data_IF_986192205141
#
_entry.id   IF_986192205141
#
_cell.length_a   1.000
_cell.length_b   1.000
_cell.length_c   1.000
_cell.angle_alpha   90.00
_cell.angle_beta   90.00
_cell.angle_gamma   90.00
#
_symmetry.space_group_name_H-M   'P 1'
#
loop_
_entity.id
_entity.type
_entity.pdbx_description
1 polymer ?
#
# COMPACT_ATOMS: atom_id res chain seq x y z
N UNK A 1 -3.50 -3.02 -14.36
CA UNK A 1 -2.56 -1.83 -13.81
C UNK A 1 -3.00 -1.63 -11.89
N UNK A 2 -4.43 -2.39 -11.62
CA UNK A 2 -4.34 -2.61 -10.31
C UNK A 2 -5.57 -3.57 -9.80
N UNK A 3 -6.40 -3.92 -10.77
CA UNK A 3 -7.27 -4.44 -10.98
C UNK A 3 -7.01 -6.45 -11.47
N UNK A 4 -6.09 -6.01 -11.22
CA UNK A 4 -4.80 -7.61 -12.04
C UNK A 4 -3.79 -7.97 -10.80
N UNK A 5 -3.44 -7.12 -10.14
CA UNK A 5 -2.95 -7.25 -9.20
C UNK A 5 -3.50 -9.14 -8.13
N UNK A 6 -2.87 -9.82 -7.93
CA UNK A 6 -3.10 -10.63 -7.19
C UNK A 6 -3.01 -10.78 -5.75
N UNK A 7 -2.17 -10.13 -5.53
CA UNK A 7 -1.11 -9.64 -4.42
C UNK A 7 -0.95 -8.19 -4.34
N UNK A 8 -0.28 -7.69 -3.18
CA UNK A 8 0.28 -6.18 -3.04
C UNK A 8 1.73 -6.45 -3.28
N UNK A 9 2.16 -7.43 -3.49
CA UNK A 9 3.93 -7.82 -4.56
C UNK A 9 3.35 -7.41 -5.70
N UNK A 10 2.72 -7.54 -6.74
CA UNK A 10 2.36 -7.32 -8.03
C UNK A 10 1.71 -5.64 -8.41
N UNK A 11 1.84 -4.76 -7.01
CA UNK A 11 1.55 -3.39 -7.61
C UNK A 11 2.53 -2.84 -7.86
N UNK A 12 2.65 -1.64 -8.77
CA UNK A 12 3.84 -1.27 -9.22
C UNK A 12 4.45 -0.67 -8.25
N UNK A 13 5.50 -0.10 -7.95
CA UNK A 13 6.70 0.92 -7.71
C UNK A 13 7.22 1.37 -8.23
N UNK A 14 6.85 1.97 -9.46
CA UNK A 14 7.20 2.73 -10.18
C UNK A 14 6.65 3.63 -10.91
N UNK A 15 6.87 4.60 -11.59
CA UNK A 15 5.89 5.79 -12.11
C UNK A 15 4.78 5.16 -13.45
N UNK A 16 3.75 5.45 -13.83
CA UNK A 16 2.78 6.57 -13.17
C UNK A 16 2.20 5.75 -11.66
N UNK A 17 2.16 4.22 -11.59
CA UNK A 17 1.61 4.15 -10.53
C UNK A 17 2.82 3.28 -9.83
N UNK A 18 2.33 4.37 -8.29
CA UNK A 18 3.58 4.55 -7.50
C UNK A 18 2.93 3.66 -6.03
N UNK A 19 3.13 2.50 -5.80
CA UNK A 19 2.37 1.98 -4.56
C UNK A 19 3.98 1.85 -3.40
N UNK A 20 4.14 2.36 -2.20
CA UNK A 20 5.40 2.71 -1.47
C UNK A 20 4.56 2.63 0.30
N UNK A 21 5.60 2.59 1.03
CA UNK A 21 5.00 2.08 2.40
C UNK A 21 5.17 3.34 3.09
N UNK A 22 4.40 4.28 3.83
CA UNK A 22 4.51 5.51 4.81
C UNK A 22 5.05 5.67 5.85
N UNK A 23 6.62 5.87 6.04
CA UNK A 23 7.51 5.58 6.61
C UNK A 23 7.22 6.40 8.19
N UNK A 24 6.42 7.23 8.13
CA UNK A 24 6.53 8.47 8.87
C UNK A 24 5.50 8.45 10.02
N UNK A 25 5.95 9.20 11.45
CA UNK A 25 4.51 9.05 12.62
C UNK A 25 3.93 8.04 12.63
N UNK A 26 2.38 8.28 12.69
CA UNK A 26 1.27 6.81 13.31
C UNK A 26 1.22 6.55 11.84
N UNK A 27 2.01 6.74 10.46
CA UNK A 27 1.13 5.76 9.24
C UNK A 27 2.00 4.92 9.27
N UNK A 28 2.54 4.41 9.73
CA UNK A 28 3.65 2.84 9.96
C UNK A 28 2.92 1.81 9.63
N UNK A 29 3.36 0.90 8.61
CA UNK A 29 2.49 0.00 8.36
C UNK A 29 1.14 0.04 7.45
N UNK A 30 1.01 1.46 7.02
CA UNK A 30 0.21 1.76 6.13
C UNK A 30 0.85 1.61 4.54
N UNK A 31 0.20 1.77 3.27
CA UNK A 31 0.65 1.77 2.08
C UNK A 31 -0.15 2.61 1.13
N UNK A 32 0.76 4.24 0.46
CA UNK A 32 0.08 4.54 -0.81
C UNK A 32 0.12 4.31 -2.05
N UNK A 33 -0.80 4.09 -2.83
CA UNK A 33 -0.57 3.99 -4.57
C UNK A 33 -1.22 5.26 -4.84
N UNK A 34 -0.34 6.14 -6.15
CA UNK A 34 -0.80 7.19 -7.02
C UNK A 34 -2.19 6.46 -7.63
N UNK A 35 -2.69 7.35 -7.37
CA UNK A 35 -3.97 6.91 -8.42
C UNK A 35 -4.04 8.13 -9.85
N UNK A 36 -3.91 9.57 -9.62
CA UNK A 36 -3.95 10.36 -10.49
C UNK A 36 -3.09 12.06 -9.73
N UNK A 37 -1.94 12.36 -10.87
CA UNK A 37 -1.31 13.50 -10.30
C UNK A 37 -1.10 13.06 -8.56
N UNK A 38 -1.72 13.82 -7.76
CA UNK A 38 -1.37 14.02 -6.18
C UNK A 38 -2.13 13.31 -5.66
N UNK A 39 -3.09 12.76 -6.08
CA UNK A 39 -4.30 11.71 -5.58
C UNK A 39 -3.88 10.54 -5.04
N UNK A 40 -3.87 10.06 -3.74
CA UNK A 40 -3.04 8.99 -3.21
C UNK A 40 -4.29 8.23 -2.94
N UNK A 41 -4.36 6.97 -3.11
CA UNK A 41 -5.01 5.85 -2.30
C UNK A 41 -4.67 5.33 -0.99
N UNK A 42 -4.71 5.30 0.07
CA UNK A 42 -3.96 4.69 1.59
C UNK A 42 -4.67 3.84 2.17
N UNK A 43 -3.70 2.94 2.43
CA UNK A 43 -4.31 1.41 3.19
C UNK A 43 -2.85 0.89 3.73
N UNK A 44 -4.00 -0.30 4.33
CA UNK A 44 -3.29 -1.07 4.80
C UNK A 44 -3.06 -2.73 4.75
N UNK A 45 -2.30 -3.70 5.25
CA UNK A 45 -2.93 -5.11 4.91
C UNK A 45 -4.06 -5.01 5.80
N UNK A 46 -4.75 -6.06 5.65
CA UNK A 46 -6.11 -7.16 6.35
C UNK A 46 -6.18 -7.69 6.62
N UNK A 47 -5.01 -8.97 7.07
CA UNK A 47 -4.78 -9.97 7.37
C UNK A 47 -4.57 -10.46 8.82
N UNK A 48 -5.15 -11.77 9.06
CA UNK A 48 -5.36 -12.25 11.09
C UNK A 48 -4.54 -13.61 10.82
N UNK A 49 -3.14 -14.16 11.06
CA UNK A 49 -1.93 -13.18 11.67
C UNK A 49 -1.55 -12.19 10.07
N UNK A 50 -1.23 -11.14 10.23
CA UNK A 50 -0.24 -10.59 9.37
C UNK A 50 0.64 -11.86 8.63
N UNK A 51 0.84 -11.87 7.58
CA UNK A 51 2.13 -12.65 6.41
C UNK A 51 3.08 -11.95 6.90
N UNK A 52 4.39 -12.78 7.38
CA UNK A 52 5.79 -12.17 7.54
C UNK A 52 6.37 -12.81 7.21
N UNK A 53 7.59 -12.39 6.60
CA UNK A 53 8.64 -13.50 6.41
C UNK A 53 9.46 -13.45 7.79
N UNK A 54 10.68 -14.49 6.99
CA UNK A 54 11.61 -15.01 8.59
C UNK A 54 11.94 -14.17 9.13
N UNK A 55 12.15 -12.75 8.69
CA UNK A 55 12.86 -11.42 8.90
C UNK A 55 11.82 -10.63 9.89
N UNK A 56 10.90 -11.12 10.22
CA UNK A 56 9.57 -10.48 10.45
C UNK A 56 9.16 -9.34 9.39
N UNK A 57 9.73 -8.65 8.30
CA UNK A 57 8.97 -8.25 7.78
C UNK A 57 7.71 -8.69 6.96
N UNK A 58 6.94 -7.33 6.14
CA UNK A 58 5.88 -8.01 5.67
C UNK A 58 6.01 -8.96 4.07
N UNK A 59 5.40 -10.13 4.42
CA UNK A 59 5.37 -10.66 3.01
C UNK A 59 4.42 -10.27 2.30
N UNK A 60 4.71 -9.41 1.12
CA UNK A 60 4.13 -8.28 0.17
C UNK A 60 3.15 -9.50 -0.81
N UNK A 61 3.96 -10.69 -1.12
CA UNK A 61 3.52 -12.19 -1.57
C UNK A 61 2.07 -12.50 -1.18
N UNK A 62 1.98 -12.20 -0.12
CA UNK A 62 0.79 -12.83 0.37
C UNK A 62 -0.53 -11.98 0.81
N UNK A 63 -0.27 -10.32 0.64
CA UNK A 63 -1.06 -9.46 1.07
C UNK A 63 -2.11 -9.70 0.12
N UNK A 64 -3.49 -10.06 0.10
CA UNK A 64 -4.65 -10.31 -0.86
C UNK A 64 -5.82 -9.43 -0.17
N UNK A 65 -5.63 -9.11 0.97
CA UNK A 65 -6.79 -7.87 1.23
C UNK A 65 -6.12 -7.19 2.35
N UNK A 66 -6.78 -5.93 1.98
CA UNK A 66 -6.73 -4.13 2.36
C UNK A 66 -7.76 -4.01 2.74
N UNK A 67 -7.18 -2.76 3.99
CA UNK A 67 -8.15 -2.03 4.39
C UNK A 67 -8.13 -0.35 4.06
N UNK A 68 -8.70 0.03 3.28
CA UNK A 68 -8.90 1.13 2.65
C UNK A 68 -9.03 2.21 4.02
N UNK A 69 -8.19 3.09 4.27
CA UNK A 69 -7.94 4.06 5.18
C UNK A 69 -8.35 5.53 4.79
N UNK A 70 -7.86 6.07 3.65
CA UNK A 70 -8.51 7.27 3.14
C UNK A 70 -7.94 7.52 1.52
N UNK A 71 -8.91 8.50 0.75
CA UNK A 71 -8.34 8.85 -0.16
C UNK A 71 -7.93 10.39 -0.24
N UNK A 72 -7.08 10.77 -0.60
CA UNK A 72 -6.45 12.72 -0.19
C UNK A 72 -5.38 12.86 -1.36
N UNK A 73 -5.33 14.37 -1.47
CA UNK A 73 -4.41 15.14 -2.14
C UNK A 73 -3.50 15.54 -1.64
N UNK A 74 -2.53 15.39 -2.22
CA UNK A 74 -0.84 15.52 -1.57
C UNK A 74 -0.28 16.93 -1.44
N UNK A 75 -1.64 17.78 -2.18
CA UNK A 75 -1.23 19.54 -2.50
C UNK A 75 -2.10 20.65 -1.75
N UNK A 76 -3.06 20.07 -1.01
CA UNK A 76 -3.76 20.57 -0.17
C UNK A 76 -3.29 20.30 0.99
N UNK A 77 -2.51 21.16 1.50
CA UNK A 77 -2.32 21.63 2.70
C UNK A 77 -3.36 22.93 2.94
#
# INVERSE_FOLDING_TARGET
MLAEALHLGDVPTGTPVHCHPLKHGSRKGQYAVTLKANWRLVFRPDHDPLPTLASGELDLSKVTVIHLIEVVDYHEE
#
